data_IF_005649712673
#
_entry.id   IF_005649712673
#
_cell.length_a   1.000
_cell.length_b   1.000
_cell.length_c   1.000
_cell.angle_alpha   90.00
_cell.angle_beta   90.00
_cell.angle_gamma   90.00
#
_symmetry.space_group_name_H-M   'P 1'
#
loop_
_entity.id
_entity.type
_entity.pdbx_description
1 polymer ?
#
# COMPACT_ATOMS: atom_id res chain seq x y z
N UNK A 1 -15.80 -18.93 4.95
CA UNK A 1 -14.67 -18.49 4.61
C UNK A 1 -13.66 -19.45 4.86
N UNK A 2 -12.92 -19.54 3.48
CA UNK A 2 -11.98 -20.26 4.26
C UNK A 2 -10.81 -19.22 4.06
N UNK A 3 -9.73 -19.66 5.04
CA UNK A 3 -8.73 -18.74 6.18
C UNK A 3 -7.85 -18.47 4.90
N UNK A 4 -8.24 -16.85 4.48
CA UNK A 4 -7.08 -16.03 3.66
C UNK A 4 -7.01 -14.87 4.46
N UNK A 5 -5.48 -14.82 4.15
CA UNK A 5 -4.32 -13.63 4.63
C UNK A 5 -4.76 -12.20 4.17
N UNK A 6 -5.23 -10.88 4.06
CA UNK A 6 -5.04 -9.88 3.77
C UNK A 6 -4.12 -8.87 3.88
N UNK A 7 -2.82 -9.17 3.56
CA UNK A 7 -1.52 -8.08 3.68
C UNK A 7 -1.56 -6.62 3.06
N UNK A 8 -1.77 -5.52 3.51
CA UNK A 8 -1.22 -4.23 3.58
C UNK A 8 0.23 -3.95 3.10
N UNK A 9 0.42 -3.57 1.96
CA UNK A 9 2.10 -3.30 1.72
C UNK A 9 1.62 -1.63 1.42
N UNK A 10 2.01 -1.33 2.50
CA UNK A 10 2.57 0.54 2.77
C UNK A 10 3.33 1.27 2.55
N UNK A 11 3.61 2.41 1.39
CA UNK A 11 4.46 2.96 1.63
C UNK A 11 4.01 4.64 2.09
N UNK A 12 4.78 5.30 2.85
CA UNK A 12 4.76 6.39 2.64
C UNK A 12 4.40 7.43 1.58
N UNK A 13 3.99 8.82 1.49
CA UNK A 13 3.32 9.54 0.41
C UNK A 13 4.47 9.98 -0.87
N UNK A 14 5.79 10.07 0.12
CA UNK A 14 6.36 11.13 -0.48
C UNK A 14 7.36 9.71 -1.75
N UNK A 15 7.64 8.71 -1.10
CA UNK A 15 8.26 7.28 -1.61
C UNK A 15 7.16 7.20 -2.47
N UNK A 16 6.20 7.28 -2.56
CA UNK A 16 4.73 6.83 -3.64
C UNK A 16 4.90 7.55 -4.57
N UNK A 17 4.89 8.93 -4.08
CA UNK A 17 4.91 9.73 -5.10
C UNK A 17 5.75 9.83 -6.10
N UNK A 18 7.04 9.74 -5.61
CA UNK A 18 8.92 9.62 -6.42
C UNK A 18 8.39 8.35 -7.53
N UNK A 19 8.05 6.70 -6.91
CA UNK A 19 7.93 6.26 -7.69
C UNK A 19 6.83 5.95 -8.64
N UNK A 20 5.52 6.59 -8.85
CA UNK A 20 4.76 6.56 -9.46
C UNK A 20 4.79 7.59 -10.63
N UNK A 21 5.37 8.74 -10.44
CA UNK A 21 5.56 9.24 -11.12
C UNK A 21 4.25 10.23 -12.27
N UNK A 22 4.40 9.77 -13.50
CA UNK A 22 3.11 10.70 -14.06
C UNK A 22 1.69 9.54 -13.55
N UNK A 23 0.79 9.90 -13.01
CA UNK A 23 -0.23 9.27 -12.28
C UNK A 23 -1.30 8.76 -13.65
N UNK A 24 -1.59 9.76 -14.35
CA UNK A 24 -1.84 9.71 -15.51
C UNK A 24 -2.23 8.30 -16.75
N UNK A 25 -0.18 7.65 -16.73
CA UNK A 25 -0.36 7.30 -17.60
C UNK A 25 0.39 6.08 -17.17
N UNK A 26 0.02 5.84 -15.73
CA UNK A 26 0.09 4.48 -14.70
C UNK A 26 -1.40 4.28 -14.98
N UNK A 27 -2.64 4.67 -15.24
CA UNK A 27 -3.66 4.46 -15.08
C UNK A 27 -4.45 4.84 -13.53
N UNK A 28 -3.94 5.68 -12.83
CA UNK A 28 -4.49 6.01 -11.56
C UNK A 28 -5.92 6.99 -11.97
N UNK A 29 -6.74 6.44 -11.26
CA UNK A 29 -8.12 7.13 -11.36
C UNK A 29 -8.43 8.16 -10.21
N UNK A 30 -8.09 9.28 -10.58
CA UNK A 30 -8.59 10.37 -9.65
C UNK A 30 -9.29 11.62 -10.26
N UNK A 31 -10.37 11.48 -9.30
CA UNK A 31 -11.88 12.43 -9.33
C UNK A 31 -11.26 13.86 -9.59
N UNK A 32 -12.13 14.45 -10.88
CA UNK A 32 -12.13 15.70 -10.43
C UNK A 32 -12.24 16.91 -9.13
N UNK A 33 -11.21 17.44 -9.01
CA UNK A 33 -10.84 18.17 -7.84
C UNK A 33 -10.35 17.64 -6.89
N UNK A 34 -9.61 16.27 -6.61
CA UNK A 34 -9.63 15.00 -6.06
C UNK A 34 -8.05 15.71 -6.18
N UNK A 35 -7.08 15.74 -4.62
CA UNK A 35 -5.65 15.88 -5.13
C UNK A 35 -4.95 14.43 -4.91
N UNK A 36 -3.63 13.89 -4.86
CA UNK A 36 -3.02 12.79 -4.79
C UNK A 36 -2.94 12.23 -3.48
N UNK A 37 -3.00 13.28 -2.28
CA UNK A 37 -3.27 13.35 -1.12
C UNK A 37 -4.23 12.92 -0.40
N UNK A 38 -5.56 13.47 -1.31
CA UNK A 38 -7.47 12.79 -1.02
C UNK A 38 -7.00 11.84 -1.30
N UNK A 39 -6.46 11.06 -2.45
CA UNK A 39 -6.40 9.68 -2.93
C UNK A 39 -6.29 8.73 -2.08
N UNK A 40 -4.72 9.24 -1.38
CA UNK A 40 -4.15 8.80 -0.79
C UNK A 40 -4.41 8.31 0.85
N UNK A 41 -5.37 8.74 1.18
CA UNK A 41 -6.09 9.23 2.03
C UNK A 41 -6.45 8.31 2.72
N UNK A 42 -8.06 8.39 1.26
CA UNK A 42 -8.85 7.44 1.13
C UNK A 42 -8.63 6.43 1.23
N UNK A 43 -8.23 5.76 0.24
CA UNK A 43 -7.56 4.34 -0.19
C UNK A 43 -6.68 4.03 1.21
N UNK A 44 -6.02 4.90 1.32
CA UNK A 44 -4.73 3.87 2.81
C UNK A 44 -6.17 3.64 3.96
N UNK A 45 -6.76 4.71 4.41
CA UNK A 45 -7.77 3.73 5.40
C UNK A 45 -8.63 3.30 4.96
N UNK A 46 -9.20 2.71 3.75
CA UNK A 46 -9.38 0.87 3.23
C UNK A 46 -9.01 -0.01 3.19
N UNK A 47 -7.65 0.51 2.83
CA UNK A 47 -6.65 -1.26 3.12
C UNK A 47 -6.65 -1.28 4.07
N UNK A 48 -6.34 -0.33 5.07
CA UNK A 48 -6.17 -0.71 6.81
C UNK A 48 -7.64 -1.42 6.93
N UNK A 49 -8.35 -1.13 6.30
CA UNK A 49 -9.96 -1.53 7.08
C UNK A 49 -10.31 -2.66 6.86
N UNK A 50 -9.19 -3.38 5.49
CA UNK A 50 -9.76 -4.66 5.17
C UNK A 50 -8.62 -4.96 5.15
N UNK A 51 -7.30 -5.42 5.68
CA UNK A 51 -6.17 -5.99 6.28
C UNK A 51 -6.10 -6.64 7.42
N UNK A 52 -5.88 -7.93 7.26
CA UNK A 52 -5.16 -8.61 8.55
C UNK A 52 -3.87 -8.21 9.30
N UNK A 53 -3.68 -7.72 8.49
CA UNK A 53 -1.90 -6.91 8.56
C UNK A 53 -1.34 -5.91 7.52
N UNK A 54 -0.37 -5.41 8.65
CA UNK A 54 0.34 -4.13 7.49
C UNK A 54 1.73 -4.30 7.61
N UNK A 55 2.31 -4.31 6.17
CA UNK A 55 3.80 -4.36 6.54
C UNK A 55 3.82 -2.66 5.62
N UNK A 56 4.95 -2.30 6.64
CA UNK A 56 5.25 -0.52 6.55
C UNK A 56 6.22 -0.97 5.04
N UNK A 57 6.53 -0.89 4.33
CA UNK A 57 7.43 -1.17 3.25
C UNK A 57 8.57 0.35 3.00
N UNK A 58 8.19 1.34 3.51
CA UNK A 58 8.99 2.43 3.90
C UNK A 58 10.39 2.06 4.28
N UNK A 59 11.25 3.06 3.37
CA UNK A 59 13.01 2.77 3.99
C UNK A 59 13.40 1.02 3.76
N UNK A 60 12.25 0.28 3.37
CA UNK A 60 13.24 -1.26 3.25
C UNK A 60 13.22 -2.23 1.60
N UNK A 61 14.45 -2.58 1.42
CA UNK A 61 14.55 -3.73 0.50
C UNK A 61 13.64 -4.55 0.10
N UNK A 62 13.68 -5.56 -1.08
CA UNK A 62 12.94 -6.14 -0.64
C UNK A 62 12.88 -7.96 0.28
N UNK A 63 14.31 -7.81 0.63
CA UNK A 63 14.10 -8.93 1.65
C UNK A 63 13.96 -9.21 2.89
N UNK A 64 13.85 -7.48 3.26
CA UNK A 64 13.32 -7.34 4.65
C UNK A 64 11.83 -7.09 4.60
N UNK A 65 11.10 -6.83 3.18
CA UNK A 65 9.67 -7.23 3.61
C UNK A 65 8.96 -8.41 3.25
N UNK A 66 10.18 -9.43 2.27
CA UNK A 66 9.66 -10.71 2.33
C UNK A 66 10.00 -11.21 3.01
N UNK A 67 10.80 -11.33 4.72
CA UNK A 67 11.16 -11.42 5.57
C UNK A 67 9.65 -11.31 6.51
N UNK A 68 9.53 -10.27 6.60
CA UNK A 68 8.07 -9.96 7.76
C UNK A 68 7.23 -10.63 6.84
N UNK A 69 6.82 -10.54 5.79
CA UNK A 69 5.40 -11.27 5.10
C UNK A 69 5.48 -12.96 5.47
N UNK A 70 7.08 -13.50 5.33
CA UNK A 70 7.33 -14.95 5.54
C UNK A 70 6.59 -15.30 7.10
N UNK A 71 7.01 -14.20 7.87
CA UNK A 71 6.95 -14.21 9.50
C UNK A 71 5.48 -14.31 9.86
N UNK A 72 4.55 -13.48 8.65
CA UNK A 72 2.82 -13.11 9.19
C UNK A 72 2.45 -14.83 8.63
N UNK A 73 2.85 -14.76 7.65
CA UNK A 73 1.90 -16.33 6.89
C UNK A 73 2.34 -17.37 7.32
N UNK A 74 3.58 -17.83 8.14
CA UNK A 74 4.11 -18.97 8.98
C UNK A 74 3.45 -18.52 10.38
N UNK A 75 2.54 -18.10 11.13
CA UNK A 75 1.51 -17.98 11.98
C UNK A 75 0.55 -18.57 11.92
#
# INVERSE_FOLDING_TARGET
KLNSIIIYLHLDIETLRNRLGDLKKRGVVIKPGMTFNDLFKERSKLYKKYSDYKVDCTNKNYDEILSEIKHIISR
#
